data_IF_685026570484
#
_entry.id   IF_685026570484
#
_cell.length_a   1.000
_cell.length_b   1.000
_cell.length_c   1.000
_cell.angle_alpha   90.00
_cell.angle_beta   90.00
_cell.angle_gamma   90.00
#
_symmetry.space_group_name_H-M   'P 1'
#
loop_
_entity.id
_entity.type
_entity.pdbx_description
1 polymer ?
#
# COMPACT_ATOMS: atom_id res chain seq x y z
N UNK A 1 51.52 -5.67 -12.29
CA UNK A 1 50.65 -5.15 -11.95
C UNK A 1 49.84 -4.05 -12.78
N UNK A 2 51.41 -3.22 -12.94
CA UNK A 2 50.85 -2.11 -13.96
C UNK A 2 50.78 -2.82 -15.40
N UNK A 3 51.19 -3.59 -15.77
CA UNK A 3 50.79 -4.16 -16.96
C UNK A 3 49.13 -4.20 -17.50
N UNK A 4 48.57 -4.71 -16.21
CA UNK A 4 47.19 -4.91 -16.36
C UNK A 4 46.10 -3.94 -15.99
N UNK A 5 47.17 -2.93 -15.11
CA UNK A 5 46.32 -1.49 -15.32
C UNK A 5 46.32 -0.76 -16.67
N UNK A 6 47.63 -1.24 -17.24
CA UNK A 6 47.73 -0.73 -18.80
C UNK A 6 46.54 -1.04 -19.73
N UNK A 7 46.98 -1.97 -19.44
CA UNK A 7 45.98 -2.65 -20.98
C UNK A 7 43.98 -2.25 -20.13
N UNK A 8 44.19 -2.41 -18.96
CA UNK A 8 43.15 -2.24 -18.59
C UNK A 8 42.04 -0.54 -19.12
N UNK A 9 43.14 -0.01 -18.87
CA UNK A 9 43.01 1.20 -19.31
C UNK A 9 43.43 1.66 -20.56
N UNK A 10 43.30 0.96 -21.44
CA UNK A 10 43.57 0.59 -23.14
C UNK A 10 42.47 0.22 -23.60
N UNK A 11 41.24 -0.61 -22.88
CA UNK A 11 40.29 -1.31 -23.15
C UNK A 11 39.38 -0.71 -23.14
N UNK A 12 39.24 0.48 -21.82
CA UNK A 12 38.42 0.73 -21.20
C UNK A 12 37.91 2.01 -21.00
N UNK A 13 38.95 2.89 -21.93
CA UNK A 13 39.56 4.40 -21.93
C UNK A 13 39.58 5.08 -20.19
N UNK A 14 39.09 4.23 -19.29
CA UNK A 14 39.33 4.67 -17.60
C UNK A 14 40.35 5.34 -16.90
N UNK A 15 40.26 5.80 -16.24
CA UNK A 15 41.58 6.30 -15.59
C UNK A 15 42.29 5.27 -14.92
N UNK A 16 43.61 5.12 -14.05
CA UNK A 16 44.36 4.34 -14.14
C UNK A 16 44.11 4.35 -12.51
N UNK A 17 43.22 5.62 -11.58
CA UNK A 17 42.87 5.15 -10.68
C UNK A 17 41.29 4.28 -10.28
N UNK A 18 40.75 4.15 -11.36
CA UNK A 18 39.60 3.56 -11.44
C UNK A 18 40.01 1.90 -12.49
N UNK A 19 41.08 1.95 -13.08
CA UNK A 19 41.70 0.43 -13.25
C UNK A 19 42.32 -0.39 -11.85
N UNK A 20 43.25 0.87 -11.04
CA UNK A 20 43.08 -0.09 -9.60
C UNK A 20 42.06 -0.78 -8.99
N UNK A 21 41.17 0.21 -8.78
CA UNK A 21 39.72 0.24 -7.61
C UNK A 21 39.12 -1.22 -8.34
N UNK A 22 38.84 -1.42 -9.47
CA UNK A 22 37.62 -2.57 -10.08
C UNK A 22 39.34 -3.99 -10.08
N UNK A 23 40.58 -3.54 -10.66
CA UNK A 23 41.43 -5.00 -10.54
C UNK A 23 41.47 -5.23 -9.39
N UNK A 24 41.61 -4.27 -8.21
CA UNK A 24 41.65 -4.64 -6.23
C UNK A 24 40.07 -5.56 -6.15
N UNK A 25 39.27 -4.94 -7.03
CA UNK A 25 38.06 -5.37 -6.27
C UNK A 25 37.39 -7.05 -6.80
N UNK A 26 38.09 -7.41 -7.84
CA UNK A 26 37.69 -8.67 -8.69
C UNK A 26 39.10 -9.53 -8.63
N UNK A 27 40.29 -9.35 -7.80
CA UNK A 27 40.82 -10.62 -7.40
C UNK A 27 42.31 -10.42 -8.73
N UNK A 28 41.88 -9.10 -8.99
CA UNK A 28 43.24 -9.44 -10.32
C UNK A 28 43.25 -9.53 -11.67
N UNK A 29 41.69 -10.19 -12.01
CA UNK A 29 41.42 -10.75 -13.00
C UNK A 29 41.00 -9.52 -14.11
N UNK A 30 41.66 -8.85 -15.04
CA UNK A 30 41.36 -8.29 -15.95
C UNK A 30 39.77 -8.49 -17.05
N UNK A 31 39.52 -9.79 -17.26
CA UNK A 31 38.55 -9.88 -17.63
C UNK A 31 37.53 -9.59 -16.91
N UNK A 32 37.46 -10.10 -15.64
CA UNK A 32 36.17 -9.89 -14.77
C UNK A 32 36.26 -8.24 -14.60
N UNK A 33 37.10 -8.05 -14.48
CA UNK A 33 37.10 -5.83 -13.97
C UNK A 33 36.58 -5.28 -15.15
N UNK A 34 37.03 -5.41 -16.29
CA UNK A 34 36.70 -5.08 -17.81
C UNK A 34 35.14 -5.31 -17.68
N UNK A 35 34.46 -6.22 -17.86
CA UNK A 35 33.21 -6.98 -17.45
C UNK A 35 32.72 -6.15 -16.72
N UNK A 36 33.13 -5.71 -15.74
CA UNK A 36 32.09 -4.95 -14.31
C UNK A 36 32.33 -3.53 -14.44
N UNK A 37 33.20 -3.09 -15.00
CA UNK A 37 33.81 -1.56 -15.88
C UNK A 37 32.44 -1.20 -16.77
N UNK A 38 32.10 -2.05 -17.79
CA UNK A 38 30.92 -1.91 -18.90
C UNK A 38 30.03 -2.49 -17.95
N UNK A 39 29.25 -3.19 -17.13
CA UNK A 39 28.15 -3.64 -16.25
C UNK A 39 27.83 -2.49 -15.14
N UNK A 40 28.69 -2.15 -14.63
CA UNK A 40 28.85 -0.93 -13.33
C UNK A 40 27.73 0.58 -13.68
N UNK A 41 27.97 1.05 -15.07
CA UNK A 41 26.85 2.25 -15.43
C UNK A 41 25.89 1.82 -15.79
N UNK A 42 25.33 0.70 -15.79
CA UNK A 42 23.69 0.08 -15.72
C UNK A 42 23.57 -0.08 -14.20
N UNK A 43 24.37 -0.85 -13.43
CA UNK A 43 24.51 -0.88 -12.01
C UNK A 43 24.11 0.25 -11.29
N UNK A 44 25.16 1.36 -11.35
CA UNK A 44 25.20 2.26 -10.90
C UNK A 44 24.45 3.65 -11.19
N UNK A 45 23.72 3.44 -12.71
CA UNK A 45 22.12 3.90 -12.56
C UNK A 45 21.10 2.96 -12.12
N UNK A 46 21.14 2.21 -12.16
CA UNK A 46 20.15 1.32 -11.52
C UNK A 46 20.32 1.18 -9.96
N UNK A 47 21.43 1.59 -9.33
CA UNK A 47 21.32 1.99 -7.96
C UNK A 47 21.11 3.35 -7.56
N UNK A 48 21.37 4.15 -8.43
CA UNK A 48 20.84 5.67 -7.96
C UNK A 48 19.71 5.50 -8.29
N UNK A 49 19.22 4.99 -9.77
CA UNK A 49 17.19 4.89 -9.46
C UNK A 49 17.00 4.06 -8.17
N UNK A 50 17.43 3.49 -7.30
CA UNK A 50 17.07 2.77 -5.99
C UNK A 50 16.77 4.09 -5.14
N UNK A 51 15.77 3.87 -4.23
CA UNK A 51 15.17 5.08 -2.88
C UNK A 51 16.91 4.90 -1.98
N UNK A 52 16.96 6.23 -1.73
CA UNK A 52 17.89 6.42 -0.89
C UNK A 52 17.42 6.03 0.93
N UNK A 53 18.30 5.33 1.31
CA UNK A 53 17.78 4.64 3.10
C UNK A 53 18.30 5.81 3.56
N UNK A 54 19.37 6.42 2.98
CA UNK A 54 19.64 7.70 3.87
C UNK A 54 18.74 9.14 4.18
N UNK A 55 18.10 9.03 3.19
CA UNK A 55 16.99 10.51 2.73
C UNK A 55 16.36 10.13 3.43
N UNK A 56 15.99 8.45 3.64
CA UNK A 56 14.64 8.00 4.20
C UNK A 56 14.75 8.05 5.68
N UNK A 57 15.88 8.17 5.90
CA UNK A 57 16.22 8.50 7.57
C UNK A 57 16.38 9.52 7.95
N UNK A 58 16.99 10.74 7.08
CA UNK A 58 17.05 12.09 7.11
C UNK A 58 15.46 12.97 7.46
N UNK A 59 14.38 12.10 6.57
CA UNK A 59 12.97 12.57 6.39
C UNK A 59 12.50 11.93 7.90
N UNK A 60 12.24 10.33 8.29
CA UNK A 60 11.62 10.25 9.49
C UNK A 60 12.42 11.26 10.48
N UNK A 61 13.82 11.06 10.59
CA UNK A 61 14.50 12.65 11.64
C UNK A 61 14.01 13.34 11.96
N UNK A 62 13.41 13.96 10.79
CA UNK A 62 12.62 15.32 10.40
C UNK A 62 11.22 15.28 11.53
N UNK A 63 10.80 14.53 11.08
CA UNK A 63 8.95 14.18 11.31
C UNK A 63 9.40 13.42 12.74
N UNK A 64 9.94 12.56 13.31
CA UNK A 64 9.86 12.11 14.53
C UNK A 64 10.22 13.23 16.48
N UNK A 65 9.19 13.08 16.71
CA UNK A 65 9.38 13.56 18.24
C UNK A 65 10.77 13.61 19.06
N UNK A 66 11.28 14.80 19.66
CA UNK A 66 12.39 14.63 20.31
C UNK A 66 12.97 13.80 21.63
N UNK A 67 11.79 13.32 21.81
CA UNK A 67 11.61 12.44 23.42
C UNK A 67 10.87 10.98 22.76
N UNK A 68 10.10 10.62 21.50
CA UNK A 68 10.02 9.48 20.72
C UNK A 68 11.02 8.72 19.83
N UNK A 69 10.23 7.71 20.00
CA UNK A 69 11.20 6.27 18.97
C UNK A 69 10.66 6.53 17.68
N UNK A 70 9.35 6.75 17.41
CA UNK A 70 8.58 6.46 16.43
C UNK A 70 8.30 7.77 15.81
N UNK A 71 7.66 8.46 14.85
CA UNK A 71 6.83 9.38 14.36
C UNK A 71 5.24 9.25 15.26
N UNK A 72 5.01 10.21 15.94
CA UNK A 72 3.45 9.84 16.68
C UNK A 72 2.98 10.91 15.55
N UNK A 73 1.65 11.86 16.45
CA UNK A 73 0.57 12.64 15.97
C UNK A 73 1.04 13.94 15.22
N UNK A 74 2.09 14.38 16.08
CA UNK A 74 2.90 15.83 16.21
C UNK A 74 3.29 15.71 14.86
N UNK A 75 4.54 14.69 14.63
CA UNK A 75 4.85 14.44 13.19
C UNK A 75 4.36 14.03 11.73
N UNK A 76 3.16 13.61 12.22
CA UNK A 76 1.81 12.32 11.19
C UNK A 76 1.08 13.52 10.65
N UNK A 77 0.55 14.70 11.77
CA UNK A 77 0.11 16.22 11.06
C UNK A 77 1.35 17.31 10.30
N UNK A 78 2.79 17.36 10.43
CA UNK A 78 3.83 17.56 9.76
C UNK A 78 3.86 16.79 8.26
N UNK A 79 4.28 15.71 8.29
CA UNK A 79 4.06 15.46 7.28
C UNK A 79 2.89 15.01 6.18
N UNK A 80 2.08 15.05 6.66
CA UNK A 80 0.06 15.51 6.12
C UNK A 80 0.92 16.67 5.60
N UNK A 81 1.19 17.68 6.07
CA UNK A 81 1.50 19.68 5.74
C UNK A 81 1.73 19.06 4.38
N UNK A 82 3.51 18.33 4.37
CA UNK A 82 4.50 18.33 3.39
C UNK A 82 4.21 17.52 2.36
N UNK A 83 2.86 16.41 2.62
CA UNK A 83 2.50 15.55 1.52
C UNK A 83 1.21 16.41 0.70
N UNK A 84 0.90 17.78 1.68
CA UNK A 84 -0.62 18.22 0.96
C UNK A 84 -1.62 17.46 0.92
N UNK A 85 -1.66 16.67 1.94
CA UNK A 85 -2.70 15.55 2.46
C UNK A 85 -3.40 15.74 3.14
N UNK A 86 -5.16 15.90 3.32
CA UNK A 86 -5.92 15.86 4.84
C UNK A 86 -5.43 14.87 5.74
N UNK A 87 -5.10 14.35 6.79
CA UNK A 87 -4.99 13.69 8.01
C UNK A 87 -6.16 12.73 7.93
N UNK A 88 -7.27 13.48 7.44
CA UNK A 88 -8.36 12.27 7.48
C UNK A 88 -8.52 11.84 6.06
N UNK A 89 -7.57 11.67 4.85
CA UNK A 89 -7.91 11.28 4.13
C UNK A 89 -7.49 9.28 3.92
N UNK A 90 -8.55 9.22 3.09
CA UNK A 90 -8.28 7.61 3.20
C UNK A 90 -7.42 7.22 2.58
N UNK A 91 -6.96 7.72 2.15
CA UNK A 91 -5.11 7.80 1.11
C UNK A 91 -4.20 6.91 2.23
N UNK A 92 -4.53 8.05 3.52
CA UNK A 92 -3.33 7.40 4.71
C UNK A 92 -3.16 6.10 4.98
N UNK A 93 -4.78 5.22 5.06
CA UNK A 93 -4.66 4.11 5.00
C UNK A 93 -3.98 3.10 4.51
N UNK A 94 -3.97 3.48 3.16
CA UNK A 94 -3.32 2.86 2.27
C UNK A 94 -1.85 3.02 2.33
N UNK A 95 -0.70 3.98 2.74
CA UNK A 95 0.05 4.41 3.36
C UNK A 95 0.48 3.51 4.31
N UNK A 96 -0.21 3.77 5.56
CA UNK A 96 -0.49 3.19 7.12
C UNK A 96 -0.08 1.69 6.50
N UNK A 97 -0.61 1.26 5.57
CA UNK A 97 -0.59 -0.73 5.33
C UNK A 97 0.32 -0.74 4.39
N UNK A 98 1.23 0.12 3.54
CA UNK A 98 2.18 0.00 3.06
C UNK A 98 3.68 -0.54 3.71
N UNK A 99 3.30 0.80 4.82
CA UNK A 99 4.45 0.92 5.63
C UNK A 99 4.92 0.29 6.89
N UNK A 100 3.65 -0.91 6.88
CA UNK A 100 3.18 -1.94 8.19
C UNK A 100 3.29 -0.51 9.85
N UNK A 101 2.32 0.27 9.77
CA UNK A 101 2.36 1.29 10.66
C UNK A 101 1.31 0.17 11.75
N UNK A 102 1.83 0.09 13.26
CA UNK A 102 1.21 -0.31 14.50
C UNK A 102 -0.11 -0.32 14.71
N UNK A 103 -0.41 1.18 14.35
CA UNK A 103 -1.49 1.69 14.94
C UNK A 103 -1.61 3.29 14.41
N UNK A 104 -2.53 3.85 15.18
CA UNK A 104 -2.98 5.26 14.29
C UNK A 104 -1.49 6.65 14.61
N UNK A 105 -1.55 7.14 13.68
CA UNK A 105 -0.34 7.96 13.42
C UNK A 105 1.07 7.37 14.08
N UNK A 106 1.02 5.88 13.99
CA UNK A 106 2.33 5.65 14.43
C UNK A 106 3.21 5.12 13.48
N UNK A 107 4.32 5.75 13.25
CA UNK A 107 5.13 5.34 12.22
C UNK A 107 6.72 4.76 12.95
N UNK A 108 7.27 3.33 12.56
CA UNK A 108 8.04 2.82 12.94
C UNK A 108 9.43 2.92 12.08
N UNK A 109 10.84 3.62 12.13
CA UNK A 109 11.68 3.44 11.48
C UNK A 109 11.84 2.52 10.36
N UNK A 110 11.13 1.35 10.38
CA UNK A 110 11.52 -0.14 10.34
C UNK A 110 10.37 0.22 9.11
N UNK A 111 9.31 -0.01 9.11
CA UNK A 111 8.38 0.43 8.85
C UNK A 111 8.24 1.45 7.53
N UNK A 112 8.75 2.81 8.02
CA UNK A 112 8.92 3.91 6.88
C UNK A 112 10.00 3.35 5.89
N UNK A 113 11.19 3.44 6.36
CA UNK A 113 12.35 2.77 5.73
C UNK A 113 11.86 1.57 4.59
N UNK A 114 11.49 0.44 4.77
CA UNK A 114 10.96 -0.46 3.87
C UNK A 114 9.81 -0.52 2.96
N UNK A 115 8.57 0.50 3.81
CA UNK A 115 7.36 1.23 3.07
C UNK A 115 7.94 1.94 1.86
N UNK A 116 8.84 3.09 2.13
CA UNK A 116 9.00 3.81 1.04
C UNK A 116 9.73 3.17 0.04
N UNK A 117 10.79 2.47 0.48
CA UNK A 117 11.71 2.04 -0.74
C UNK A 117 10.72 1.15 -1.61
N UNK A 118 10.04 -0.13 -1.28
CA UNK A 118 8.96 -0.86 -1.64
C UNK A 118 7.82 0.12 -2.87
N UNK A 119 7.84 1.25 -2.28
CA UNK A 119 6.99 2.22 -3.35
C UNK A 119 7.94 2.71 -4.20
N UNK A 120 9.17 2.87 -4.51
CA UNK A 120 10.16 3.47 -5.05
C UNK A 120 10.63 4.87 -4.58
N UNK A 121 10.12 5.50 -3.41
CA UNK A 121 10.06 6.91 -3.00
C UNK A 121 11.17 7.12 -1.74
N UNK A 122 11.93 7.95 -2.00
CA UNK A 122 12.83 8.60 -1.33
C UNK A 122 12.62 10.38 -1.08
N UNK A 123 11.92 10.88 -1.49
CA UNK A 123 11.52 12.08 -1.53
C UNK A 123 9.87 12.65 -0.98
N UNK A 124 9.63 13.50 -0.52
CA UNK A 124 8.45 14.27 -0.98
C UNK A 124 7.62 14.47 -1.77
N UNK A 125 8.14 14.57 -2.93
CA UNK A 125 7.76 15.16 -4.17
C UNK A 125 7.33 13.82 -4.60
N UNK A 126 8.54 12.68 -4.55
CA UNK A 126 7.99 11.06 -5.21
C UNK A 126 6.89 10.52 -3.99
N UNK A 127 6.96 10.80 -3.00
CA UNK A 127 5.75 10.22 -1.72
C UNK A 127 4.23 10.83 -2.10
N UNK A 128 4.41 11.91 -2.79
CA UNK A 128 3.00 12.36 -2.96
C UNK A 128 2.25 12.12 -4.32
N UNK A 129 3.31 12.06 -5.67
CA UNK A 129 2.98 11.01 -6.51
C UNK A 129 2.61 9.45 -5.99
N UNK A 130 3.07 8.80 -5.03
CA UNK A 130 2.82 7.94 -5.01
C UNK A 130 1.36 7.69 -4.32
N UNK A 131 0.83 8.68 -3.35
CA UNK A 131 -0.47 9.06 -2.92
C UNK A 131 -1.40 8.86 -3.77
N UNK A 132 -1.37 9.54 -5.05
CA UNK A 132 -2.33 9.53 -6.58
C UNK A 132 -2.17 7.82 -6.75
N UNK A 133 -1.36 7.59 -6.84
CA UNK A 133 -1.11 5.80 -7.24
C UNK A 133 -1.48 4.93 -6.31
N UNK A 134 -1.38 5.26 -5.04
CA UNK A 134 -2.22 4.52 -4.05
C UNK A 134 -3.67 4.62 -3.95
N UNK A 135 -4.12 5.55 -4.18
CA UNK A 135 -5.70 5.73 -3.71
C UNK A 135 -6.17 5.14 -5.07
N UNK A 136 -5.51 5.57 -6.17
CA UNK A 136 -6.15 4.63 -7.53
C UNK A 136 -6.52 3.56 -7.65
N UNK A 137 -5.21 2.78 -6.77
CA UNK A 137 -4.80 1.75 -6.66
C UNK A 137 -5.78 0.99 -5.47
N UNK A 138 -6.22 2.14 -4.57
CA UNK A 138 -7.28 1.52 -3.44
C UNK A 138 -8.31 1.37 -3.93
N UNK A 139 -8.92 2.61 -5.04
CA UNK A 139 -10.18 2.45 -5.55
C UNK A 139 -10.08 1.50 -6.46
N UNK A 140 -9.37 0.78 -7.14
CA UNK A 140 -9.56 -0.13 -8.33
C UNK A 140 -8.98 -1.38 -8.25
N UNK A 141 -8.59 -1.96 -7.01
CA UNK A 141 -8.04 -3.20 -7.00
C UNK A 141 -8.80 -3.94 -6.24
N UNK A 142 -9.66 -4.68 -5.96
CA UNK A 142 -10.47 -5.68 -5.06
C UNK A 142 -9.41 -6.51 -3.84
N UNK A 143 -8.36 -6.80 -4.50
CA UNK A 143 -7.60 -7.27 -3.72
C UNK A 143 -6.67 -6.42 -2.50
N UNK A 144 -6.43 -5.74 -2.93
CA UNK A 144 -5.71 -4.44 -2.40
C UNK A 144 -6.66 -3.74 -1.73
N UNK A 145 -7.52 -3.13 -1.94
CA UNK A 145 -8.76 -3.02 -0.96
C UNK A 145 -9.10 -3.56 0.13
N UNK A 146 -9.45 -5.09 -0.39
CA UNK A 146 -9.62 -6.10 0.77
C UNK A 146 -8.75 -5.96 1.92
N UNK A 147 -7.50 -5.95 1.34
CA UNK A 147 -5.97 -6.28 2.26
C UNK A 147 -6.05 -4.78 3.18
N UNK A 148 -5.71 -4.02 2.40
CA UNK A 148 -6.24 -2.22 3.60
C UNK A 148 -7.52 -2.22 4.49
N UNK A 149 -8.48 -2.68 3.77
CA UNK A 149 -9.84 -2.86 4.44
C UNK A 149 -9.92 -3.63 6.07
N UNK A 150 -9.16 -4.89 5.71
CA UNK A 150 -8.80 -6.09 6.83
C UNK A 150 -8.23 -5.32 7.92
N UNK A 151 -7.14 -4.75 7.37
CA UNK A 151 -5.82 -3.47 7.92
C UNK A 151 -6.74 -2.54 8.82
N UNK A 152 -7.24 -2.15 8.09
CA UNK A 152 -7.81 -1.03 8.72
C UNK A 152 -8.68 -1.03 10.17
N UNK A 153 -9.13 -2.45 10.28
CA UNK A 153 -9.79 -3.04 11.54
C UNK A 153 -8.90 -2.89 12.80
N UNK A 154 -7.33 -3.75 12.46
CA UNK A 154 -6.34 -4.07 13.61
C UNK A 154 -5.63 -2.64 13.85
N UNK A 155 -5.13 -2.03 12.81
CA UNK A 155 -4.72 -0.65 12.96
C UNK A 155 -5.51 0.14 14.07
N UNK A 156 -6.92 0.02 14.05
CA UNK A 156 -7.87 1.31 14.61
C UNK A 156 -7.90 0.61 15.88
N UNK A 157 -8.18 -0.44 16.09
CA UNK A 157 -8.21 -1.21 17.51
C UNK A 157 -7.25 -1.01 18.54
N UNK A 158 -7.95 -0.68 19.70
CA UNK A 158 -6.98 -0.15 20.69
C UNK A 158 -6.10 -1.01 21.34
N UNK A 159 -4.90 -1.38 21.61
CA UNK A 159 -4.64 -2.41 22.61
C UNK A 159 -5.19 -3.13 23.19
N UNK A 160 -5.17 -4.80 23.17
CA UNK A 160 -5.59 -5.81 24.63
C UNK A 160 -7.85 -5.59 23.64
N UNK A 161 -7.92 -4.95 23.42
CA UNK A 161 -9.59 -4.47 22.68
C UNK A 161 -10.00 -5.44 21.77
N UNK A 162 -11.09 -6.61 21.62
CA UNK A 162 -11.49 -7.50 20.48
C UNK A 162 -12.06 -6.73 19.68
N UNK A 163 -12.90 -5.67 19.89
CA UNK A 163 -13.92 -4.93 18.85
C UNK A 163 -13.56 -3.29 18.68
N UNK A 164 -13.85 -3.18 17.84
CA UNK A 164 -13.59 -1.48 17.16
C UNK A 164 -14.98 -0.53 17.90
N UNK A 165 -14.66 0.38 18.41
CA UNK A 165 -15.66 0.98 18.40
C UNK A 165 -16.70 2.20 17.63
N UNK A 166 -17.70 1.23 17.32
CA UNK A 166 -18.82 2.15 16.47
C UNK A 166 -18.72 2.96 16.04
N UNK A 167 -18.70 4.45 16.66
CA UNK A 167 -18.52 5.63 15.94
C UNK A 167 -16.59 5.61 15.01
N UNK A 168 -15.90 4.78 15.73
CA UNK A 168 -14.93 4.96 14.79
C UNK A 168 -14.92 3.87 13.69
N UNK A 169 -15.27 2.79 14.27
CA UNK A 169 -16.00 1.92 12.52
C UNK A 169 -16.83 2.74 11.38
N UNK A 170 -17.49 3.57 11.82
CA UNK A 170 -18.33 4.37 11.17
C UNK A 170 -17.49 5.30 10.50
N UNK A 171 -16.90 6.12 10.69
CA UNK A 171 -16.24 7.05 10.41
C UNK A 171 -14.98 6.33 9.25
N UNK A 172 -14.62 5.02 9.24
CA UNK A 172 -13.49 4.43 8.21
C UNK A 172 -14.77 3.72 7.18
N UNK A 173 -15.80 3.19 7.72
CA UNK A 173 -16.67 2.93 6.52
C UNK A 173 -16.38 3.76 5.50
N UNK A 174 -17.17 5.22 6.21
CA UNK A 174 -17.62 6.62 5.64
C UNK A 174 -16.33 7.11 4.60
N UNK A 175 -15.44 6.36 4.70
CA UNK A 175 -14.17 6.85 3.95
C UNK A 175 -13.75 6.03 2.68
N UNK A 176 -13.52 4.37 3.48
CA UNK A 176 -13.59 3.43 2.60
C UNK A 176 -14.58 2.85 1.48
N UNK A 177 -15.91 2.66 1.84
CA UNK A 177 -16.86 2.11 1.09
C UNK A 177 -16.84 3.51 0.04
N UNK A 178 -17.21 4.38 -0.03
CA UNK A 178 -17.43 5.30 -1.47
C UNK A 178 -16.45 5.45 -2.20
N UNK A 179 -15.10 4.95 -1.98
CA UNK A 179 -14.12 4.99 -2.55
C UNK A 179 -13.71 3.64 -3.44
N UNK A 180 -13.85 2.56 -2.38
CA UNK A 180 -14.09 1.43 -3.09
C UNK A 180 -15.13 0.62 -4.33
N UNK A 181 -16.48 1.73 -4.06
CA UNK A 181 -17.56 1.44 -4.53
C UNK A 181 -17.12 2.65 -6.19
N UNK A 182 -16.70 3.80 -5.96
CA UNK A 182 -16.38 4.86 -7.47
C UNK A 182 -15.65 3.60 -8.21
N UNK A 183 -14.56 3.74 -7.50
CA UNK A 183 -13.08 2.95 -8.30
C UNK A 183 -13.26 1.31 -8.88
N UNK A 184 -14.77 0.85 -8.53
CA UNK A 184 -15.07 -0.82 -8.86
C UNK A 184 -14.46 -1.65 -8.39
N UNK A 185 -13.14 -1.64 -7.09
CA UNK A 185 -12.65 -2.25 -6.48
C UNK A 185 -14.21 -3.35 -5.46
N UNK A 186 -14.86 -2.65 -5.38
CA UNK A 186 -16.14 -3.67 -4.86
C UNK A 186 -17.45 -3.37 -5.79
N UNK A 187 -17.21 -3.69 -6.94
CA UNK A 187 -18.33 -3.81 -7.80
C UNK A 187 -18.57 -5.51 -8.63
N UNK A 188 -17.37 -6.24 -8.07
CA UNK A 188 -17.15 -7.45 -8.68
C UNK A 188 -18.17 -8.28 -7.50
N UNK A 189 -19.33 -7.96 -6.68
CA UNK A 189 -20.18 -8.70 -6.29
C UNK A 189 -21.55 -9.80 -6.88
N UNK A 190 -20.76 -10.41 -8.00
CA UNK A 190 -21.30 -11.25 -8.78
C UNK A 190 -21.87 -12.64 -8.14
N UNK A 191 -22.89 -12.66 -7.60
CA UNK A 191 -23.39 -14.35 -7.39
C UNK A 191 -22.64 -15.34 -8.87
N UNK A 192 -22.34 -16.16 -8.62
CA UNK A 192 -22.26 -17.42 -9.59
C UNK A 192 -23.44 -17.67 -10.41
N UNK A 193 -23.82 -17.66 -11.91
CA UNK A 193 -25.25 -18.02 -12.11
C UNK A 193 -25.12 -19.58 -11.80
N UNK A 194 -26.25 -19.77 -11.17
CA UNK A 194 -26.50 -20.83 -11.16
C UNK A 194 -26.94 -21.79 -12.75
N UNK A 195 -26.37 -22.50 -13.04
CA UNK A 195 -27.07 -23.88 -14.06
C UNK A 195 -26.89 -23.23 -15.55
N UNK A 196 -25.42 -23.15 -15.94
CA UNK A 196 -25.20 -23.61 -17.49
C UNK A 196 -25.25 -25.13 -17.67
N UNK A 197 -26.72 -25.66 -17.34
CA UNK A 197 -27.37 -27.10 -18.35
C UNK A 197 -28.69 -27.57 -17.29
N UNK A 198 -29.75 -27.34 -18.40
CA UNK A 198 -31.04 -27.16 -17.87
C UNK A 198 -32.20 -26.67 -18.88
N UNK A 199 -32.06 -27.26 -20.27
CA UNK A 199 -33.29 -26.66 -21.20
C UNK A 199 -34.67 -26.90 -20.93
N UNK A 200 -35.55 -26.31 -20.17
CA UNK A 200 -36.87 -26.38 -20.07
C UNK A 200 -37.70 -24.75 -20.78
N UNK A 201 -38.16 -25.65 -21.57
CA UNK A 201 -39.87 -24.59 -22.28
C UNK A 201 -41.15 -24.21 -21.32
N UNK A 202 -41.38 -23.71 -21.19
CA UNK A 202 -42.48 -23.29 -20.75
C UNK A 202 -42.79 -21.51 -20.57
N UNK A 203 -44.01 -21.02 -20.95
CA UNK A 203 -44.74 -19.35 -21.23
C UNK A 203 -45.09 -19.15 -19.23
N UNK A 204 -44.94 -18.10 -19.68
CA UNK A 204 -45.90 -17.04 -18.08
C UNK A 204 -45.01 -16.76 -16.69
N UNK A 205 -44.70 -15.28 -16.58
CA UNK A 205 -43.94 -15.27 -15.63
C UNK A 205 -42.42 -14.77 -15.10
N UNK A 206 -41.55 -13.74 -15.75
CA UNK A 206 -40.43 -13.36 -15.74
C UNK A 206 -40.47 -12.07 -15.64
N UNK A 207 -40.68 -11.48 -14.42
CA UNK A 207 -40.46 -10.08 -13.74
C UNK A 207 -38.83 -9.94 -14.38
N UNK A 208 -38.46 -8.88 -15.58
CA UNK A 208 -37.29 -8.69 -15.98
C UNK A 208 -36.29 -8.56 -14.91
N UNK A 209 -35.23 -8.88 -14.69
CA UNK A 209 -34.23 -9.14 -13.40
C UNK A 209 -33.77 -7.57 -13.37
N UNK A 210 -33.96 -7.36 -12.23
CA UNK A 210 -33.28 -6.32 -11.62
C UNK A 210 -31.71 -6.88 -11.14
N UNK A 211 -30.84 -6.36 -12.26
CA UNK A 211 -29.27 -6.04 -12.10
C UNK A 211 -28.63 -6.34 -10.56
N UNK A 212 -29.01 -7.24 -9.78
CA UNK A 212 -28.48 -7.18 -8.09
C UNK A 212 -27.07 -6.53 -7.93
N UNK A 213 -27.12 -5.27 -8.50
CA UNK A 213 -25.51 -4.27 -8.26
C UNK A 213 -25.06 -4.48 -6.93
N UNK A 214 -23.61 -4.64 -7.08
CA UNK A 214 -23.03 -4.59 -6.00
C UNK A 214 -23.05 -3.67 -4.61
N UNK A 215 -21.93 -3.34 -3.82
CA UNK A 215 -22.44 -2.92 -2.46
C UNK A 215 -22.85 -1.43 -2.48
N UNK A 216 -24.31 -0.69 -2.53
CA UNK A 216 -24.68 0.50 -3.04
C UNK A 216 -24.18 1.65 -1.69
N UNK A 217 -24.19 2.96 -2.17
CA UNK A 217 -23.92 3.92 -1.20
C UNK A 217 -25.50 3.72 -0.63
N UNK A 218 -26.80 3.65 -0.62
CA UNK A 218 -27.31 3.36 0.11
C UNK A 218 -27.61 1.95 1.11
N UNK A 219 -27.00 1.70 0.84
CA UNK A 219 -26.82 0.21 1.86
C UNK A 219 -25.70 0.80 2.92
N UNK A 220 -24.80 1.32 2.72
CA UNK A 220 -23.79 1.97 3.63
C UNK A 220 -24.90 2.89 4.86
N UNK A 221 -26.15 3.79 4.70
CA UNK A 221 -26.74 4.44 5.20
C UNK A 221 -27.87 4.04 5.94
N UNK A 222 -28.37 2.66 5.72
CA UNK A 222 -29.06 1.73 5.78
C UNK A 222 -27.98 0.70 6.99
N UNK A 223 -26.73 0.23 6.97
CA UNK A 223 -26.38 -0.38 7.46
C UNK A 223 -25.74 0.32 8.91
N UNK A 224 -25.46 1.59 8.98
CA UNK A 224 -25.70 2.99 9.97
C UNK A 224 -26.51 2.66 10.98
N UNK A 225 -27.58 2.65 10.20
CA UNK A 225 -28.91 2.71 10.75
C UNK A 225 -29.59 1.03 11.58
N UNK A 226 -28.93 0.50 10.57
CA UNK A 226 -29.44 -0.59 11.59
C UNK A 226 -28.30 -1.54 12.74
N UNK A 227 -26.93 -0.49 12.62
CA UNK A 227 -26.48 -0.88 13.86
C UNK A 227 -26.53 0.16 14.56
N UNK A 228 -27.14 1.42 14.56
CA UNK A 228 -27.83 2.19 15.91
C UNK A 228 -28.63 1.23 16.50
N UNK A 229 -29.78 0.98 15.39
CA UNK A 229 -31.26 0.33 16.10
C UNK A 229 -30.49 -1.11 16.93
N UNK A 230 -29.42 -1.90 16.73
CA UNK A 230 -29.04 -2.76 17.09
C UNK A 230 -28.48 -2.35 18.60
N UNK A 231 -28.33 -1.05 19.14
CA UNK A 231 -27.31 -0.51 20.01
C UNK A 231 -26.11 -1.21 20.42
N UNK A 232 -25.40 -2.19 19.16
CA UNK A 232 -24.09 -1.99 18.97
C UNK A 232 -23.03 -1.31 19.57
N UNK A 233 -22.39 -1.40 20.58
CA UNK A 233 -21.23 -0.26 21.08
C UNK A 233 -20.01 -0.90 20.45
N UNK A 234 -19.97 -1.77 19.98
CA UNK A 234 -18.75 -1.80 19.27
C UNK A 234 -19.03 -3.11 17.95
N UNK A 235 -17.39 -3.24 17.06
CA UNK A 235 -17.91 -3.94 15.90
C UNK A 235 -16.70 -4.97 15.96
N UNK A 236 -17.03 -6.16 16.31
CA UNK A 236 -16.07 -7.52 15.87
C UNK A 236 -15.17 -7.78 14.78
N UNK A 237 -14.34 -8.52 14.58
CA UNK A 237 -13.66 -8.72 13.31
C UNK A 237 -14.46 -9.01 12.93
N UNK A 238 -15.25 -10.11 12.48
CA UNK A 238 -16.44 -10.76 11.76
C UNK A 238 -17.17 -9.80 11.52
N UNK A 239 -17.78 -9.15 12.25
CA UNK A 239 -18.92 -7.74 11.96
C UNK A 239 -18.11 -7.40 10.61
N UNK A 240 -17.08 -6.94 10.89
CA UNK A 240 -16.43 -5.86 10.13
C UNK A 240 -15.91 -6.71 8.91
N UNK A 241 -15.69 -7.91 8.70
CA UNK A 241 -14.96 -8.62 7.82
C UNK A 241 -16.96 -8.90 6.56
N UNK A 242 -17.89 -9.09 7.46
CA UNK A 242 -18.79 -9.52 6.79
C UNK A 242 -19.01 -8.04 5.81
N UNK A 243 -19.01 -6.82 5.60
CA UNK A 243 -19.31 -6.16 4.59
C UNK A 243 -18.71 -6.07 3.60
N UNK A 244 -16.96 -6.71 3.70
CA UNK A 244 -16.82 -7.38 2.51
C UNK A 244 -16.85 -8.80 1.83
N UNK A 245 -17.45 -9.55 3.17
CA UNK A 245 -17.78 -11.08 3.10
C UNK A 245 -19.07 -12.06 2.57
N UNK A 246 -19.85 -10.22 2.64
CA UNK A 246 -21.70 -10.54 2.17
C UNK A 246 -21.43 -10.48 0.63
N UNK A 247 -19.78 -10.87 -0.10
CA UNK A 247 -20.01 -11.14 -1.42
C UNK A 247 -18.88 -12.51 -1.64
N UNK A 248 -18.84 -13.39 -0.53
CA UNK A 248 -18.03 -14.41 -0.56
C UNK A 248 -18.23 -15.64 0.24
N UNK A 249 -19.48 -15.48 1.08
CA UNK A 249 -19.97 -16.58 2.53
C UNK A 249 -21.37 -17.10 0.91
N UNK A 250 -21.06 -17.92 0.13
CA UNK A 250 -22.35 -19.28 -0.56
C UNK A 250 -21.50 -20.40 -0.79
N UNK A 251 -20.52 -20.96 -0.24
CA UNK A 251 -19.86 -22.09 -0.39
C UNK A 251 -19.20 -22.62 0.83
N UNK A 252 -19.99 -23.25 1.45
CA UNK A 252 -19.86 -24.70 2.26
C UNK A 252 -21.23 -25.67 1.98
#
# INVERSE_FOLDING_TARGET
MEDKISQFCTVTGASSKDARRYLDKHSRRLDLAIDAYYNEPTQNRLAAMAPSTTKLNALFDKYKERHEENITTEGTIQLCQDLAVDPEDVVLLAVAFELKSPGMAEWTRQGWVDGWKSLGCDTIPAMRTALIRLRDKLGSDPTYFQQVYNFTFEFSRAPGQRSLGLDMAQAFWALLLPLGLQGGALAHIVPRPADSEGEYDDEDDAMTGVEEDGWQEEFTTLWFEFLQEKGSKGISKDTWQMVCSSSADHQS
#
